data_IF_126187540048
#
_entry.id   IF_126187540048
#
_cell.length_a   1.000
_cell.length_b   1.000
_cell.length_c   1.000
_cell.angle_alpha   90.00
_cell.angle_beta   90.00
_cell.angle_gamma   90.00
#
_symmetry.space_group_name_H-M   'P 1'
#
loop_
_entity.id
_entity.type
_entity.pdbx_description
1 polymer ?
#
# COMPACT_ATOMS: atom_id res chain seq x y z
N UNK A 1 14.19 -3.32 11.90
CA UNK A 1 13.75 -1.97 10.87
C UNK A 1 11.88 -2.75 10.82
N UNK A 2 11.18 -1.76 11.30
CA UNK A 2 9.98 -2.33 10.03
C UNK A 2 9.66 -1.87 9.54
N UNK A 3 8.61 -3.06 8.79
CA UNK A 3 7.86 -2.86 7.40
C UNK A 3 6.86 -2.67 7.84
N UNK A 4 6.00 -2.17 6.74
CA UNK A 4 4.28 -2.19 7.07
C UNK A 4 4.33 -2.95 5.17
N UNK A 5 3.00 -4.19 5.13
CA UNK A 5 3.48 -4.74 4.11
C UNK A 5 1.78 -4.68 3.76
N UNK A 6 0.82 -4.01 2.58
CA UNK A 6 -0.12 -3.98 2.71
C UNK A 6 -0.93 -5.24 1.44
N UNK A 7 -1.80 -5.76 1.07
CA UNK A 7 -1.83 -6.62 0.19
C UNK A 7 -3.49 -6.40 0.18
N UNK A 8 -4.24 -6.49 -1.08
CA UNK A 8 -5.40 -6.43 -1.59
C UNK A 8 -5.24 -7.03 -3.47
N UNK A 9 -6.79 -6.97 -3.44
CA UNK A 9 -7.23 -6.84 -4.97
C UNK A 9 -7.91 -5.77 -5.11
N UNK A 10 -8.16 -5.39 -6.12
CA UNK A 10 -8.94 -4.33 -6.87
C UNK A 10 -10.78 -4.08 -6.80
N UNK A 11 -11.10 -2.93 -6.17
CA UNK A 11 -12.68 -3.11 -6.10
C UNK A 11 -13.30 -3.14 -7.64
N UNK A 12 -14.36 -3.33 -7.75
CA UNK A 12 -15.33 -4.09 -8.95
C UNK A 12 -15.52 -3.14 -9.65
N UNK A 13 -15.30 -2.91 -10.95
CA UNK A 13 -15.10 -1.92 -11.82
C UNK A 13 -13.89 -1.05 -11.84
N UNK A 14 -12.98 -0.72 -10.73
CA UNK A 14 -12.17 -0.01 -10.68
C UNK A 14 -11.03 -0.26 -11.56
N UNK A 15 -10.62 0.25 -13.44
CA UNK A 15 -9.45 -0.48 -13.71
C UNK A 15 -7.76 -0.45 -13.33
N UNK A 16 -6.96 -0.99 -14.14
CA UNK A 16 -5.67 -1.23 -13.88
C UNK A 16 -4.77 -0.03 -14.04
N UNK A 17 -5.16 0.81 -14.90
CA UNK A 17 -4.67 2.05 -15.41
C UNK A 17 -5.32 2.75 -14.38
N UNK A 18 -6.29 3.30 -14.23
CA UNK A 18 -7.11 3.91 -13.07
C UNK A 18 -6.56 4.13 -11.76
N UNK A 19 -6.30 2.46 -11.45
CA UNK A 19 -5.34 2.66 -10.06
C UNK A 19 -3.97 2.74 -9.99
N UNK A 20 -3.43 2.17 -11.09
CA UNK A 20 -1.70 2.52 -11.73
C UNK A 20 -1.63 4.34 -11.33
N UNK A 21 -2.61 4.91 -12.53
CA UNK A 21 -2.18 6.49 -12.65
C UNK A 21 -2.67 7.34 -11.20
N UNK A 22 -3.69 6.78 -10.31
CA UNK A 22 -3.74 7.37 -9.16
C UNK A 22 -2.47 6.72 -7.80
N UNK A 23 -1.87 5.65 -8.06
CA UNK A 23 -0.80 5.08 -6.88
C UNK A 23 0.48 6.11 -7.57
N UNK A 24 0.80 6.59 -9.31
CA UNK A 24 1.86 7.39 -9.40
C UNK A 24 1.63 9.25 -8.91
N UNK A 25 0.34 9.22 -9.18
CA UNK A 25 0.17 10.72 -9.19
C UNK A 25 -0.14 11.21 -7.83
N UNK A 26 -0.88 10.11 -6.64
CA UNK A 26 -1.38 10.71 -5.43
C UNK A 26 -0.72 9.65 -4.43
N UNK A 27 -0.77 8.54 -4.52
CA UNK A 27 -0.35 7.68 -3.34
C UNK A 27 1.17 7.84 -3.31
N UNK A 28 2.00 7.13 -4.25
CA UNK A 28 3.42 7.23 -4.14
C UNK A 28 3.83 8.88 -3.55
N UNK A 29 3.67 9.76 -4.08
CA UNK A 29 3.98 11.22 -3.61
C UNK A 29 2.96 11.58 -2.52
N UNK A 30 2.67 11.04 -1.96
CA UNK A 30 1.59 11.46 -0.32
C UNK A 30 2.51 10.50 0.51
N UNK A 31 2.59 9.78 0.26
CA UNK A 31 3.07 8.89 1.44
C UNK A 31 5.09 9.26 1.72
N UNK A 32 5.53 9.10 0.24
CA UNK A 32 7.27 9.58 0.21
C UNK A 32 6.74 11.01 0.31
N UNK A 33 6.42 11.60 0.91
CA UNK A 33 6.42 13.14 1.90
C UNK A 33 6.43 12.97 3.36
N UNK A 34 5.80 11.68 3.56
CA UNK A 34 6.31 11.60 5.06
C UNK A 34 7.67 11.26 5.41
N UNK A 35 8.04 12.10 6.47
CA UNK A 35 9.44 11.90 7.28
C UNK A 35 9.62 10.66 7.74
N UNK A 36 8.47 9.91 8.50
CA UNK A 36 9.02 8.74 8.78
C UNK A 36 8.87 7.44 7.61
N UNK A 37 8.84 7.46 6.76
CA UNK A 37 9.04 6.63 5.43
C UNK A 37 10.09 6.97 4.68
N UNK A 38 10.78 5.74 4.96
CA UNK A 38 12.22 5.68 4.54
C UNK A 38 12.24 5.19 2.93
N UNK A 39 11.09 3.96 2.44
CA UNK A 39 10.67 3.66 1.47
C UNK A 39 9.59 3.27 1.26
N UNK A 40 8.63 3.09 0.07
CA UNK A 40 7.75 3.02 -0.20
C UNK A 40 7.18 2.60 -1.71
N UNK A 41 7.52 1.35 -1.83
CA UNK A 41 6.58 0.74 -3.56
C UNK A 41 5.36 -0.03 -3.42
N UNK A 42 5.02 -0.13 -4.71
CA UNK A 42 3.87 -0.68 -4.96
C UNK A 42 4.30 -1.40 -5.99
N UNK A 43 4.02 -2.58 -5.88
CA UNK A 43 4.37 -4.08 -6.38
C UNK A 43 2.72 -4.60 -7.50
N UNK A 44 2.80 -4.40 -8.38
CA UNK A 44 1.81 -5.33 -9.41
C UNK A 44 2.39 -6.46 -9.59
N UNK A 45 1.28 -7.62 -8.86
CA UNK A 45 1.54 -8.81 -8.90
C UNK A 45 0.97 -9.75 -10.32
N UNK A 46 2.09 -10.55 -10.81
CA UNK A 46 2.01 -10.72 -12.38
C UNK A 46 1.35 -12.26 -12.69
N UNK A 47 1.07 -12.94 -11.45
CA UNK A 47 1.20 -14.10 -11.52
C UNK A 47 1.78 -15.03 -10.50
N UNK A 48 1.38 -16.06 -10.05
CA UNK A 48 2.53 -17.42 -9.22
C UNK A 48 3.56 -17.75 -9.56
N UNK A 49 4.01 -17.79 -8.85
CA UNK A 49 5.82 -18.37 -9.42
C UNK A 49 5.71 -20.15 -9.58
N UNK A 50 4.82 -20.13 -8.54
CA UNK A 50 4.96 -21.95 -8.54
C UNK A 50 3.20 -22.42 -8.31
N UNK A 51 2.65 -23.73 -8.51
CA UNK A 51 1.54 -23.62 -8.63
C UNK A 51 0.32 -23.75 -9.98
N UNK A 52 -0.63 -23.90 -9.51
CA UNK A 52 -1.53 -23.76 -10.68
C UNK A 52 -2.76 -22.30 -10.01
N UNK A 53 -3.34 -21.73 -11.19
CA UNK A 53 -4.46 -20.52 -11.26
C UNK A 53 -4.09 -19.31 -10.37
N UNK A 54 -5.12 -18.52 -10.40
CA UNK A 54 -4.54 -16.97 -10.14
C UNK A 54 -3.88 -16.51 -8.69
N UNK A 55 -3.11 -15.90 -8.10
CA UNK A 55 -2.27 -15.23 -7.48
C UNK A 55 -3.61 -14.78 -6.13
N UNK A 56 -3.14 -14.63 -5.17
CA UNK A 56 -4.30 -14.72 -4.28
C UNK A 56 -4.39 -12.92 -4.06
N UNK A 57 -3.54 -12.31 -4.69
CA UNK A 57 -3.70 -10.82 -4.51
C UNK A 57 -3.24 -9.85 -6.13
N UNK A 58 -3.66 -8.74 -5.98
CA UNK A 58 -3.80 -7.81 -7.41
C UNK A 58 -2.32 -7.12 -7.34
N UNK A 59 -2.37 -6.61 -6.22
CA UNK A 59 -1.00 -5.76 -5.53
C UNK A 59 -0.50 -6.43 -4.36
N UNK A 60 0.81 -5.24 -3.95
CA UNK A 60 1.49 -5.27 -2.79
C UNK A 60 2.14 -4.25 -2.45
N UNK A 61 1.93 -3.72 -1.50
CA UNK A 61 2.21 -2.04 -0.87
C UNK A 61 3.69 -2.85 -0.09
N UNK A 62 4.46 -2.48 -0.13
CA UNK A 62 5.61 -2.17 0.85
C UNK A 62 6.64 -1.17 1.11
N UNK A 63 6.38 -0.36 2.24
CA UNK A 63 7.35 0.19 3.12
C UNK A 63 8.15 -0.08 4.44
N UNK A 64 9.10 1.56 4.22
CA UNK A 64 10.58 0.84 4.95
C UNK A 64 9.76 2.25 6.08
N UNK A 65 9.81 1.93 7.93
CA UNK A 65 8.91 2.56 8.17
C UNK A 65 9.85 2.58 9.67
N UNK A 66 10.98 3.14 9.41
CA UNK A 66 12.02 2.93 10.83
C UNK A 66 11.29 3.75 12.56
N UNK A 67 10.66 4.60 12.12
CA UNK A 67 9.16 4.82 12.96
C UNK A 67 8.40 4.63 13.47
N UNK A 68 7.77 3.55 13.13
CA UNK A 68 6.69 2.63 13.23
C UNK A 68 5.37 3.38 13.98
N UNK A 69 6.17 3.95 15.34
CA UNK A 69 5.20 3.98 16.44
C UNK A 69 4.89 5.49 16.41
N UNK A 70 5.89 6.35 16.14
CA UNK A 70 5.12 7.75 15.58
C UNK A 70 4.54 7.77 14.11
N UNK A 71 4.59 7.01 13.81
CA UNK A 71 3.46 6.97 11.99
C UNK A 71 2.29 6.08 12.19
N UNK A 72 2.00 5.37 13.12
CA UNK A 72 1.08 4.87 13.25
C UNK A 72 0.08 5.94 14.81
N UNK A 73 0.73 6.39 15.51
CA UNK A 73 0.47 7.58 16.47
C UNK A 73 0.43 8.76 15.93
N UNK A 74 1.08 9.58 14.93
CA UNK A 74 0.82 10.67 14.47
C UNK A 74 0.39 10.80 12.94
N UNK A 75 1.28 9.97 12.27
CA UNK A 75 1.22 10.38 10.64
C UNK A 75 0.05 10.13 10.08
N UNK A 76 -0.61 8.58 10.47
CA UNK A 76 -2.08 7.88 9.97
C UNK A 76 -3.30 8.52 10.57
N UNK A 77 -2.78 8.81 11.83
CA UNK A 77 -4.49 9.87 11.86
C UNK A 77 -4.53 11.15 11.51
N UNK A 78 -3.51 12.19 10.69
CA UNK A 78 -3.22 12.95 10.10
C UNK A 78 -4.05 13.12 8.54
N UNK A 79 -4.20 13.85 8.69
CA UNK A 79 -5.51 14.78 7.12
C UNK A 79 -4.78 14.02 5.94
N UNK A 80 -3.12 14.21 6.15
CA UNK A 80 -2.89 13.49 4.65
C UNK A 80 -2.95 12.16 4.66
N UNK A 81 -2.66 11.37 5.32
CA UNK A 81 -3.03 10.27 4.97
C UNK A 81 -4.30 9.39 5.32
N UNK A 82 -5.15 10.04 6.30
CA UNK A 82 -6.42 10.28 6.22
C UNK A 82 -7.23 10.37 4.93
N UNK A 83 -6.70 11.04 4.15
CA UNK A 83 -7.36 11.38 2.38
C UNK A 83 -6.83 10.45 1.77
N UNK A 84 -5.84 9.88 1.67
CA UNK A 84 -5.15 8.65 0.84
C UNK A 84 -5.83 7.30 1.10
N UNK A 85 -5.93 7.50 2.41
CA UNK A 85 -6.70 5.81 2.80
C UNK A 85 -8.04 5.73 2.54
N UNK A 86 -9.16 7.27 2.23
CA UNK A 86 -10.08 7.10 2.07
C UNK A 86 -10.33 6.83 0.89
N UNK A 87 -9.40 7.66 -0.17
CA UNK A 87 -9.28 7.12 -1.79
C UNK A 87 -8.87 6.10 -2.08
N UNK A 88 -8.12 5.22 -1.20
CA UNK A 88 -7.60 3.66 -1.29
C UNK A 88 -8.38 2.50 -0.92
N UNK A 89 -9.18 3.18 0.01
CA UNK A 89 -10.11 2.10 0.56
C UNK A 89 -11.47 2.13 -0.44
N UNK A 90 -12.08 2.81 -1.83
CA UNK A 90 -13.25 3.01 -2.52
C UNK A 90 -12.19 2.37 -3.80
N UNK A 91 -11.02 2.56 -3.92
CA UNK A 91 -10.11 1.65 -5.24
C UNK A 91 -9.92 -0.05 -4.82
N UNK A 92 -9.56 -0.56 -4.32
CA UNK A 92 -9.47 -1.98 -3.72
C UNK A 92 -10.30 -2.43 -3.02
N UNK A 93 -10.76 -3.59 -2.31
CA UNK A 93 -11.19 -4.63 -1.92
C UNK A 93 -9.81 -5.90 -0.95
N UNK A 94 -10.74 -6.33 -0.27
CA UNK A 94 -9.60 -7.20 0.88
C UNK A 94 -8.57 -6.56 1.33
N UNK A 95 -8.09 -5.41 1.59
CA UNK A 95 -7.09 -5.02 2.16
C UNK A 95 -6.31 -5.59 3.46
N UNK A 96 -5.23 -6.29 3.61
CA UNK A 96 -4.46 -6.65 4.30
C UNK A 96 -3.44 -5.87 5.11
N UNK A 97 -3.23 -5.43 6.13
CA UNK A 97 -2.04 -4.49 7.14
C UNK A 97 -1.68 -5.28 7.47
N UNK A 98 -0.02 -5.82 7.67
CA UNK A 98 0.76 -6.33 8.02
C UNK A 98 2.24 -5.19 8.31
N UNK A 99 2.39 -6.00 9.69
CA UNK A 99 3.44 -5.13 10.03
C UNK A 99 4.44 -6.61 10.13
N UNK A 100 5.59 -5.81 10.22
CA UNK A 100 6.61 -7.01 9.99
C UNK A 100 7.95 -6.52 10.08
N UNK A 101 9.13 -6.78 9.94
CA UNK A 101 10.40 -7.32 10.78
C UNK A 101 11.15 -7.63 9.71
N UNK A 102 12.35 -6.69 9.25
CA UNK A 102 13.67 -7.56 8.80
C UNK A 102 14.47 -8.32 9.46
N UNK A 103 14.75 -9.26 9.12
CA UNK A 103 15.88 -10.20 9.59
C UNK A 103 17.18 -10.44 9.56
#
# INVERSE_FOLDING_TARGET
MAALIIKYQLADGVSRDQFEDWVRTKDQPAMRSLSRVESFETYRVTGKLMGEGDASVAYVEMFDVPDLEGFTGEDMPGELVQGVMGEFMGLVKDPEFLIAEKV
#
